data_IF_616093388786
#
_entry.id   IF_616093388786
#
_cell.length_a   1.000
_cell.length_b   1.000
_cell.length_c   1.000
_cell.angle_alpha   90.00
_cell.angle_beta   90.00
_cell.angle_gamma   90.00
#
_symmetry.space_group_name_H-M   'P 1'
#
loop_
_entity.id
_entity.type
_entity.pdbx_description
1 polymer ?
#
# COMPACT_ATOMS: atom_id res chain seq x y z
N UNK A 1 -0.12 -25.41 20.54
CA UNK A 1 0.78 -25.41 18.96
C UNK A 1 0.03 -24.19 18.85
N UNK A 2 0.46 -23.27 18.01
CA UNK A 2 -0.40 -22.18 17.18
C UNK A 2 -0.74 -22.88 15.60
N UNK A 3 -1.27 -23.26 15.76
CA UNK A 3 -2.18 -24.10 13.94
C UNK A 3 -2.39 -22.83 13.32
N UNK A 4 -1.18 -21.81 12.89
CA UNK A 4 -1.73 -20.66 11.97
C UNK A 4 -2.34 -20.92 10.76
N UNK A 5 -3.80 -20.60 11.34
CA UNK A 5 -4.74 -21.33 10.22
C UNK A 5 -5.20 -20.85 8.60
N UNK A 6 -4.37 -19.42 8.60
CA UNK A 6 -4.24 -18.72 7.17
C UNK A 6 -3.35 -19.35 6.32
N UNK A 7 -4.17 -19.96 5.24
CA UNK A 7 -3.45 -20.16 4.09
C UNK A 7 -2.75 -19.15 3.32
N UNK A 8 -2.62 -18.08 3.32
CA UNK A 8 -2.37 -16.98 2.52
C UNK A 8 -0.85 -16.13 3.05
N UNK A 9 -0.59 -16.78 4.34
CA UNK A 9 0.66 -16.30 5.41
C UNK A 9 1.70 -16.84 4.62
N UNK A 10 2.97 -15.75 4.18
CA UNK A 10 4.22 -16.49 3.91
C UNK A 10 4.57 -17.05 4.86
N UNK A 11 4.46 -17.22 6.13
CA UNK A 11 4.88 -18.57 6.62
C UNK A 11 4.58 -20.41 6.48
N UNK A 12 3.35 -19.71 5.73
CA UNK A 12 2.76 -21.01 5.37
C UNK A 12 2.84 -21.07 3.63
N UNK A 13 3.94 -20.92 3.32
CA UNK A 13 4.15 -20.59 1.87
C UNK A 13 5.68 -21.26 1.73
N UNK A 14 6.04 -22.57 0.36
CA UNK A 14 7.70 -22.62 0.32
C UNK A 14 8.19 -21.66 0.54
N UNK A 15 9.61 -21.74 0.92
CA UNK A 15 10.76 -21.15 0.46
C UNK A 15 10.83 -20.13 -0.54
N UNK A 16 11.06 -20.97 -1.84
CA UNK A 16 11.18 -20.50 -3.33
C UNK A 16 10.41 -19.27 -3.54
N UNK A 17 8.93 -19.51 -3.30
CA UNK A 17 7.80 -18.96 -3.77
C UNK A 17 7.84 -17.41 -2.80
N UNK A 18 8.10 -17.63 -1.46
CA UNK A 18 8.66 -16.46 -1.05
C UNK A 18 9.77 -15.78 -1.38
N UNK A 19 10.77 -16.14 -1.76
CA UNK A 19 11.67 -15.60 -2.04
C UNK A 19 11.43 -14.98 -3.47
N UNK A 20 10.53 -15.92 -4.26
CA UNK A 20 10.20 -15.12 -5.59
C UNK A 20 9.55 -13.93 -5.22
N UNK A 21 8.46 -14.23 -4.78
CA UNK A 21 7.09 -12.51 -4.58
C UNK A 21 8.81 -11.67 -3.75
N UNK A 22 9.57 -11.50 -3.01
CA UNK A 22 10.36 -10.72 -2.51
C UNK A 22 11.58 -10.06 -2.93
N UNK A 23 11.91 -11.06 -4.24
CA UNK A 23 12.75 -10.28 -5.39
C UNK A 23 11.90 -9.72 -6.65
N UNK A 24 10.31 -10.28 -7.08
CA UNK A 24 9.76 -9.30 -7.29
C UNK A 24 9.33 -7.87 -6.90
N UNK A 25 9.30 -7.91 -5.79
CA UNK A 25 8.68 -6.63 -4.96
C UNK A 25 10.03 -5.82 -4.97
N UNK A 26 11.40 -6.25 -5.08
CA UNK A 26 12.63 -5.57 -5.54
C UNK A 26 13.11 -5.46 -6.28
N UNK A 27 11.99 -5.95 -8.01
CA UNK A 27 12.51 -5.53 -9.42
C UNK A 27 11.72 -4.55 -9.57
N UNK A 28 10.99 -3.61 -9.11
CA UNK A 28 10.40 -2.44 -9.33
C UNK A 28 11.66 -1.52 -9.49
N UNK A 29 12.54 -1.73 -9.00
CA UNK A 29 13.80 -0.37 -8.61
C UNK A 29 14.98 -0.37 -9.79
N UNK A 30 14.38 -1.44 -10.83
CA UNK A 30 15.65 -1.71 -11.90
C UNK A 30 15.74 -0.84 -13.18
N UNK A 31 14.84 0.39 -12.89
CA UNK A 31 14.13 1.81 -13.80
C UNK A 31 14.79 3.18 -13.14
N UNK A 32 15.08 2.49 -11.88
CA UNK A 32 14.75 3.93 -10.62
C UNK A 32 13.71 4.14 -9.81
N UNK A 33 13.16 3.90 -8.98
CA UNK A 33 11.97 4.00 -8.57
C UNK A 33 11.64 5.53 -8.25
N UNK A 34 10.36 5.72 -7.65
CA UNK A 34 10.34 7.08 -7.90
C UNK A 34 11.25 7.81 -6.97
N UNK A 35 11.93 7.40 -6.17
CA UNK A 35 13.39 8.56 -5.58
C UNK A 35 14.77 8.04 -6.71
N UNK A 36 14.52 8.08 -7.60
CA UNK A 36 15.47 7.98 -8.57
C UNK A 36 14.39 9.05 -10.08
N UNK A 37 13.57 9.19 -9.72
CA UNK A 37 13.00 10.28 -10.95
C UNK A 37 13.52 11.74 -10.40
N UNK A 38 13.64 12.34 -11.62
CA UNK A 38 13.98 14.06 -11.84
C UNK A 38 12.51 14.51 -10.68
N UNK A 39 13.57 15.50 -9.81
CA UNK A 39 12.97 16.01 -8.38
C UNK A 39 11.03 16.93 -8.95
N UNK A 40 11.38 17.81 -9.86
CA UNK A 40 10.39 18.56 -10.73
C UNK A 40 9.01 17.66 -11.36
N UNK A 41 9.91 16.32 -11.72
CA UNK A 41 8.96 15.35 -12.07
C UNK A 41 8.46 14.70 -10.93
N UNK A 42 8.73 14.23 -9.73
CA UNK A 42 8.49 13.54 -8.58
C UNK A 42 7.36 14.74 -7.67
N UNK A 43 7.59 15.92 -7.82
CA UNK A 43 6.67 16.93 -7.40
C UNK A 43 5.51 17.19 -7.90
N UNK A 44 5.62 16.94 -9.37
CA UNK A 44 4.61 17.06 -10.26
C UNK A 44 3.63 15.70 -10.17
N UNK A 45 4.13 14.27 -10.21
CA UNK A 45 3.30 13.36 -9.64
C UNK A 45 2.37 13.26 -7.90
N UNK A 46 3.44 13.57 -7.12
CA UNK A 46 3.12 14.27 -6.04
C UNK A 46 1.81 15.34 -5.49
N UNK A 47 2.00 16.43 -6.76
CA UNK A 47 1.08 17.28 -7.02
C UNK A 47 -0.39 16.33 -7.36
N UNK A 48 -0.26 15.66 -8.54
CA UNK A 48 -1.63 15.20 -8.90
C UNK A 48 -2.31 14.01 -8.13
N UNK A 49 -1.32 13.41 -7.23
CA UNK A 49 -1.31 12.69 -5.95
C UNK A 49 -2.60 13.60 -5.25
N UNK A 50 -2.09 14.32 -4.87
CA UNK A 50 -3.06 15.58 -3.51
C UNK A 50 -3.62 15.81 -4.35
N UNK A 51 -4.14 15.76 -5.62
CA UNK A 51 -5.30 17.04 -6.36
C UNK A 51 -6.14 16.06 -6.79
N UNK A 52 -5.91 14.39 -6.92
CA UNK A 52 -6.58 13.97 -7.39
C UNK A 52 -6.95 12.99 -5.80
N UNK A 53 -6.80 13.36 -4.78
CA UNK A 53 -7.48 13.08 -3.78
C UNK A 53 -7.96 14.56 -3.59
N UNK A 54 -9.58 14.75 -3.49
CA UNK A 54 -10.19 15.23 -3.04
C UNK A 54 -10.40 15.83 -2.24
N UNK A 55 -9.09 16.36 -1.65
CA UNK A 55 -9.35 17.75 -0.32
C UNK A 55 -8.75 17.17 0.85
N UNK A 56 -8.15 18.15 1.98
CA UNK A 56 -7.96 18.08 2.95
C UNK A 56 -9.15 17.76 3.69
N UNK A 57 -9.29 16.41 4.61
CA UNK A 57 -10.34 15.82 5.40
C UNK A 57 -10.49 16.35 6.33
N UNK A 58 -11.11 17.74 6.56
CA UNK A 58 -11.32 18.33 7.74
C UNK A 58 -11.68 17.41 8.92
N UNK A 59 -10.92 17.80 9.54
CA UNK A 59 -11.09 16.56 10.91
C UNK A 59 -12.44 16.66 11.71
N UNK A 60 -13.55 15.30 11.53
CA UNK A 60 -14.63 15.51 11.73
C UNK A 60 -15.77 15.97 10.56
N UNK A 61 -14.87 16.07 9.43
CA UNK A 61 -16.11 16.08 8.29
C UNK A 61 -16.62 14.71 8.12
N UNK A 62 -17.70 14.52 7.41
CA UNK A 62 -18.26 13.34 6.96
C UNK A 62 -17.94 12.29 6.27
N UNK A 63 -17.41 13.28 5.21
CA UNK A 63 -16.11 12.77 4.44
C UNK A 63 -14.97 11.70 4.78
N UNK A 64 -14.44 12.83 6.19
CA UNK A 64 -13.42 11.35 6.78
C UNK A 64 -13.83 10.77 7.61
N UNK A 65 -15.33 10.91 7.79
CA UNK A 65 -15.43 9.45 8.75
C UNK A 65 -15.80 8.70 8.18
N UNK A 66 -16.57 8.35 6.96
CA UNK A 66 -16.77 8.26 5.63
C UNK A 66 -15.85 7.08 5.08
N UNK A 67 -14.49 7.94 4.76
CA UNK A 67 -12.99 6.95 4.27
C UNK A 67 -12.45 6.61 5.76
N UNK A 68 -12.47 6.98 7.17
CA UNK A 68 -12.43 6.11 8.48
C UNK A 68 -13.08 4.59 8.36
N UNK A 69 -14.18 4.74 8.27
CA UNK A 69 -15.37 3.75 8.31
C UNK A 69 -15.25 2.81 7.62
N UNK A 70 -14.86 3.10 5.93
CA UNK A 70 -14.23 2.07 4.67
C UNK A 70 -13.14 1.72 5.31
N UNK A 71 -11.95 2.36 5.80
CA UNK A 71 -10.64 2.02 5.80
C UNK A 71 -10.57 1.10 6.89
N UNK A 72 -11.64 0.81 8.00
CA UNK A 72 -12.08 -0.07 9.26
C UNK A 72 -12.53 -0.97 8.93
N UNK A 73 -13.48 -0.74 8.00
CA UNK A 73 -14.29 -2.18 7.66
C UNK A 73 -12.83 -2.94 6.43
N UNK A 74 -11.80 -2.46 6.07
CA UNK A 74 -11.13 -3.01 5.38
C UNK A 74 -9.92 -4.17 6.01
N UNK A 75 -10.25 -3.75 7.60
CA UNK A 75 -8.92 -4.55 8.50
C UNK A 75 -9.99 -4.78 9.07
N UNK A 76 -11.06 -4.58 9.48
CA UNK A 76 -12.09 -5.66 10.15
C UNK A 76 -12.73 -7.10 10.42
N UNK A 77 -12.22 -8.10 9.30
CA UNK A 77 -13.11 -8.85 8.67
C UNK A 77 -12.30 -9.82 8.79
N UNK A 78 -12.21 -10.69 10.05
CA UNK A 78 -11.68 -12.10 10.37
C UNK A 78 -12.57 -13.18 10.72
#
# INVERSE_FOLDING_TARGET
MTDNTNPGNFANRPKEEVQEIASKGGQASHSGGFASMDPDKQREIASQGGQASSGSFEKGSERAAEAGRKGGSATGSS
#
